data_IF_119341642450
#
_entry.id   IF_119341642450
#
_cell.length_a   1.000
_cell.length_b   1.000
_cell.length_c   1.000
_cell.angle_alpha   90.00
_cell.angle_beta   90.00
_cell.angle_gamma   90.00
#
_symmetry.space_group_name_H-M   'P 1'
#
loop_
_entity.id
_entity.type
_entity.pdbx_description
1 polymer ?
#
# COMPACT_ATOMS: atom_id res chain seq x y z
N UNK A 1 2.43 12.29 35.03
CA UNK A 1 2.36 13.14 34.28
C UNK A 1 0.55 13.27 34.04
N UNK A 2 -0.21 14.37 33.96
CA UNK A 2 -1.70 14.32 34.06
C UNK A 2 -2.40 13.63 33.09
N UNK A 3 -3.72 13.13 33.10
CA UNK A 3 -4.58 12.09 32.13
C UNK A 3 -4.78 13.49 30.91
N UNK A 4 -4.63 14.69 31.00
CA UNK A 4 -4.92 15.65 30.10
C UNK A 4 -3.79 15.66 29.12
N UNK A 5 -2.95 15.56 29.36
CA UNK A 5 -2.37 16.08 27.83
C UNK A 5 -1.40 14.52 27.06
N UNK A 6 -2.39 13.47 27.61
CA UNK A 6 -2.37 12.47 26.54
C UNK A 6 -3.22 12.54 25.42
N UNK A 7 -4.35 13.30 25.63
CA UNK A 7 -5.50 13.16 24.38
C UNK A 7 -5.85 14.24 23.44
N UNK A 8 -4.93 15.25 23.61
CA UNK A 8 -4.62 16.16 22.64
C UNK A 8 -3.47 16.15 21.83
N UNK A 9 -2.19 15.55 22.07
CA UNK A 9 -1.63 14.69 21.57
C UNK A 9 -0.89 13.36 21.84
N UNK A 10 -1.60 12.64 20.66
CA UNK A 10 -1.67 11.16 21.00
C UNK A 10 -0.33 10.84 21.21
N UNK A 11 0.46 9.95 21.74
CA UNK A 11 1.70 9.57 22.11
C UNK A 11 2.01 8.64 21.54
N UNK A 12 1.48 8.29 20.08
CA UNK A 12 1.55 7.01 19.22
C UNK A 12 2.71 6.03 19.79
N UNK A 13 3.56 5.94 20.39
CA UNK A 13 4.25 5.18 20.95
C UNK A 13 4.42 4.45 22.06
N UNK A 14 3.07 4.86 22.39
CA UNK A 14 2.37 4.96 23.95
C UNK A 14 1.22 3.45 23.49
N UNK A 15 1.30 2.55 24.29
CA UNK A 15 0.35 1.19 24.16
C UNK A 15 -0.59 1.52 24.62
N UNK A 16 -1.66 1.98 24.54
CA UNK A 16 -3.13 2.31 25.46
C UNK A 16 -3.43 0.84 25.85
N UNK A 17 -4.20 1.20 26.63
CA UNK A 17 -5.40 -0.19 27.20
C UNK A 17 -6.58 0.08 26.95
N UNK A 18 -6.78 -1.09 26.56
CA UNK A 18 -8.43 -1.48 25.96
C UNK A 18 -9.28 -0.31 26.41
N UNK A 19 -9.16 -0.81 27.72
CA UNK A 19 -10.18 -0.64 29.36
C UNK A 19 -10.50 1.37 29.16
N UNK A 20 -8.97 1.97 28.97
CA UNK A 20 -8.98 3.99 28.38
C UNK A 20 -9.39 3.96 26.77
N UNK A 21 -9.46 3.16 26.13
CA UNK A 21 -10.11 3.43 24.52
C UNK A 21 -11.68 3.55 24.76
N UNK A 22 -11.94 2.42 25.14
CA UNK A 22 -13.89 2.21 25.43
C UNK A 22 -14.42 3.39 26.43
N UNK A 23 -13.65 4.02 27.26
CA UNK A 23 -14.14 5.08 28.66
C UNK A 23 -13.80 6.29 27.68
N UNK A 24 -12.74 6.67 26.66
CA UNK A 24 -12.38 7.81 26.00
C UNK A 24 -12.00 7.60 24.68
N UNK A 25 -13.11 7.13 24.01
CA UNK A 25 -12.43 6.78 22.49
C UNK A 25 -12.14 8.14 21.71
N UNK A 26 -11.74 8.32 20.62
CA UNK A 26 -10.64 8.85 20.11
C UNK A 26 -12.13 10.46 19.57
N UNK A 27 -11.88 11.59 19.79
CA UNK A 27 -13.07 12.42 19.57
C UNK A 27 -13.21 13.21 18.33
N UNK A 28 -11.73 12.99 17.68
CA UNK A 28 -11.45 13.57 16.39
C UNK A 28 -11.38 12.48 15.52
N UNK A 29 -11.45 12.15 13.89
CA UNK A 29 -11.42 11.27 13.57
C UNK A 29 -10.71 11.58 11.82
N UNK A 30 -9.90 11.26 11.19
CA UNK A 30 -9.43 11.59 9.50
C UNK A 30 -11.23 11.44 8.58
N UNK A 31 -10.90 12.23 7.47
CA UNK A 31 -11.91 11.84 6.70
C UNK A 31 -10.92 10.03 6.11
N UNK A 32 -11.60 9.32 6.50
CA UNK A 32 -10.66 7.85 6.06
C UNK A 32 -11.34 6.95 5.90
N UNK A 33 -11.52 5.89 4.95
CA UNK A 33 -11.85 4.19 4.76
C UNK A 33 -11.48 3.38 4.87
N UNK A 34 -11.70 2.08 4.95
CA UNK A 34 -10.86 0.77 4.80
C UNK A 34 -11.60 0.49 3.32
N UNK A 35 -10.37 0.59 2.17
CA UNK A 35 -10.72 0.05 1.08
C UNK A 35 -10.20 -1.47 0.83
N UNK A 36 -11.22 -1.95 -0.36
CA UNK A 36 -11.03 -3.89 -0.28
C UNK A 36 -11.61 -3.95 -1.38
N UNK A 37 -10.70 -4.19 -2.74
CA UNK A 37 -11.43 -5.22 -3.93
C UNK A 37 -11.45 -6.17 -3.31
N UNK A 38 -12.41 -6.92 -3.82
CA UNK A 38 -12.53 -8.56 -3.79
C UNK A 38 -13.54 -9.01 -4.18
N UNK A 39 -13.65 -10.25 -4.72
CA UNK A 39 -14.53 -11.38 -5.15
C UNK A 39 -15.41 -11.62 -4.39
N UNK A 40 -16.74 -12.09 -4.37
CA UNK A 40 -17.59 -12.96 -4.08
C UNK A 40 -17.54 -14.25 -3.68
N UNK A 41 -15.99 -15.01 -4.39
CA UNK A 41 -15.74 -16.18 -4.18
C UNK A 41 -14.49 -15.82 -2.72
N UNK A 42 -13.88 -15.27 -2.32
CA UNK A 42 -12.91 -14.63 -1.53
C UNK A 42 -13.78 -14.42 -0.30
N UNK A 43 -15.30 -14.42 -0.23
CA UNK A 43 -15.85 -14.50 1.01
C UNK A 43 -15.16 -15.05 2.80
N UNK A 44 -15.19 -15.80 2.56
CA UNK A 44 -14.19 -16.40 3.76
C UNK A 44 -12.71 -15.73 4.04
N UNK A 45 -11.91 -15.87 3.59
CA UNK A 45 -10.71 -15.48 3.64
C UNK A 45 -10.71 -13.58 4.50
N UNK A 46 -12.07 -12.97 3.46
CA UNK A 46 -12.04 -11.39 3.79
C UNK A 46 -12.44 -11.08 5.30
N UNK A 47 -13.49 -12.44 4.96
CA UNK A 47 -14.28 -12.15 6.74
C UNK A 47 -13.52 -12.45 7.88
N UNK A 48 -12.52 -13.32 7.47
CA UNK A 48 -11.68 -13.95 8.92
C UNK A 48 -10.68 -12.59 9.16
N UNK A 49 -10.53 -12.00 7.98
CA UNK A 49 -9.40 -10.27 8.03
C UNK A 49 -10.42 -9.49 8.81
N UNK A 50 -11.66 -9.15 8.61
CA UNK A 50 -12.24 -8.27 8.83
C UNK A 50 -12.29 -8.50 10.42
N UNK A 51 -12.97 -9.53 11.30
CA UNK A 51 -12.86 -9.95 12.51
C UNK A 51 -11.33 -9.45 13.19
N UNK A 52 -10.32 -10.42 12.51
CA UNK A 52 -8.77 -9.82 13.04
C UNK A 52 -8.46 -8.29 13.24
N UNK A 53 -9.12 -7.91 11.95
CA UNK A 53 -8.50 -6.23 11.95
C UNK A 53 -9.69 -5.41 13.03
N UNK A 54 -10.99 -5.98 13.37
CA UNK A 54 -12.05 -5.19 14.12
C UNK A 54 -11.05 -5.26 15.18
N UNK A 55 -10.31 -6.79 15.62
CA UNK A 55 -9.95 -7.13 17.20
C UNK A 55 -8.90 -6.48 17.32
N UNK A 56 -7.49 -5.74 16.17
CA UNK A 56 -6.67 -5.64 16.65
C UNK A 56 -6.61 -3.85 16.13
N UNK A 57 -7.96 -3.19 15.61
CA UNK A 57 -7.61 -1.46 15.41
C UNK A 57 -9.21 -1.59 15.31
N UNK A 58 -10.01 -1.63 14.31
CA UNK A 58 -11.29 -1.30 14.21
C UNK A 58 -12.33 -0.96 15.00
N UNK A 59 -12.54 -1.53 16.22
CA UNK A 59 -12.95 -1.69 17.25
C UNK A 59 -12.74 -0.59 17.94
N UNK A 60 -11.68 0.26 17.69
CA UNK A 60 -11.76 1.35 18.98
C UNK A 60 -11.84 2.62 18.22
N UNK A 61 -11.55 2.89 16.85
CA UNK A 61 -11.81 3.96 15.80
C UNK A 61 -13.09 4.30 14.36
N UNK A 62 -13.48 2.79 14.54
CA UNK A 62 -15.28 3.13 14.04
C UNK A 62 -14.58 3.73 12.64
N UNK A 63 -13.96 3.49 11.33
CA UNK A 63 -13.32 3.98 9.93
C UNK A 63 -14.53 2.86 9.67
N UNK A 64 -15.48 3.58 8.25
CA UNK A 64 -16.01 2.62 7.37
C UNK A 64 -15.44 1.56 6.34
N UNK A 65 -16.09 0.74 5.71
CA UNK A 65 -15.63 -0.21 4.72
C UNK A 65 -15.76 0.52 3.63
N UNK A 66 -15.07 -0.07 2.77
CA UNK A 66 -15.85 0.54 1.35
C UNK A 66 -15.32 -0.45 0.26
N UNK A 67 -16.20 -1.54 0.20
CA UNK A 67 -16.00 -2.61 -0.71
C UNK A 67 -16.06 -3.06 -2.01
N UNK A 68 -15.15 -3.02 -2.73
CA UNK A 68 -15.43 -2.63 -4.37
C UNK A 68 -15.07 -4.21 -4.96
N UNK A 69 -16.02 -4.59 -6.14
CA UNK A 69 -15.77 -5.81 -7.03
C UNK A 69 -15.63 -5.40 -8.20
N UNK A 70 -15.35 -6.12 -9.26
CA UNK A 70 -16.04 -5.89 -10.74
C UNK A 70 -17.23 -7.00 -10.84
N UNK A 71 -17.61 -7.56 -9.68
CA UNK A 71 -19.82 -7.75 -9.96
C UNK A 71 -19.90 -7.55 -9.31
N UNK A 72 -21.49 -7.68 -9.32
CA UNK A 72 -22.19 -7.27 -7.93
C UNK A 72 -22.05 -8.01 -6.81
N UNK A 73 -22.15 -7.68 -5.89
CA UNK A 73 -21.55 -8.36 -4.34
C UNK A 73 -23.24 -9.32 -4.27
N UNK A 74 -22.94 -10.37 -3.58
CA UNK A 74 -23.95 -11.14 -3.91
C UNK A 74 -24.81 -10.90 -2.16
N UNK A 75 -26.07 -11.20 -2.07
CA UNK A 75 -26.50 -10.87 0.03
C UNK A 75 -25.80 -11.23 0.49
N UNK A 76 -25.44 -12.60 0.30
CA UNK A 76 -24.81 -13.42 0.69
C UNK A 76 -23.38 -13.16 1.10
N UNK A 77 -22.89 -12.85 0.43
CA UNK A 77 -21.58 -11.48 0.78
C UNK A 77 -22.06 -10.87 1.91
N UNK A 78 -22.68 -9.46 1.45
CA UNK A 78 -22.90 -8.70 2.16
C UNK A 78 -23.53 -9.28 3.96
N UNK A 79 -23.84 -10.39 3.99
CA UNK A 79 -24.49 -10.70 5.12
C UNK A 79 -23.30 -11.27 6.42
N UNK A 80 -22.15 -11.68 5.35
CA UNK A 80 -21.02 -12.51 5.86
C UNK A 80 -20.35 -10.90 6.26
N UNK A 81 -20.37 -9.98 5.61
CA UNK A 81 -19.39 -9.31 6.40
C UNK A 81 -20.29 -8.26 7.22
N UNK A 82 -21.44 -7.88 7.36
CA UNK A 82 -21.89 -7.39 8.63
C UNK A 82 -22.48 -8.41 9.95
N UNK A 83 -21.76 -9.86 9.77
CA UNK A 83 -21.60 -10.40 10.58
C UNK A 83 -19.79 -10.82 11.42
N UNK A 84 -19.08 -10.21 10.48
CA UNK A 84 -18.01 -10.23 10.84
C UNK A 84 -17.28 -9.02 11.52
N UNK A 85 -18.03 -7.47 11.33
CA UNK A 85 -17.95 -6.56 11.93
C UNK A 85 -19.49 -6.09 12.17
N UNK A 86 -20.14 -6.16 13.19
CA UNK A 86 -21.62 -6.26 13.26
C UNK A 86 -21.82 -4.52 13.39
N UNK A 87 -21.17 -3.29 13.83
CA UNK A 87 -21.39 -2.46 13.69
C UNK A 87 -20.74 -1.34 13.15
N UNK A 88 -19.86 -2.17 12.30
CA UNK A 88 -18.97 -1.14 11.36
C UNK A 88 -19.73 -0.70 9.83
N UNK A 89 -19.52 0.72 9.41
CA UNK A 89 -20.48 1.16 8.70
C UNK A 89 -19.82 0.19 7.55
N UNK A 90 -20.45 -0.11 6.25
CA UNK A 90 -20.24 -0.44 4.88
C UNK A 90 -20.80 -0.01 4.28
N UNK A 91 -20.39 0.20 2.45
CA UNK A 91 -20.37 0.08 1.46
C UNK A 91 -20.10 -0.57 0.53
N UNK A 92 -20.98 -0.84 -0.12
CA UNK A 92 -19.91 -1.99 -1.69
C UNK A 92 -20.77 -1.64 -2.99
N UNK A 93 -19.76 -1.22 -3.64
CA UNK A 93 -19.54 -0.95 -4.52
C UNK A 93 -18.86 -1.83 -5.88
N UNK A 94 -19.98 -1.32 -7.43
CA UNK A 94 -19.43 -2.74 -8.31
C UNK A 94 -18.72 -1.58 -9.41
N UNK A 95 -17.17 -1.72 -9.61
CA UNK A 95 -16.03 -1.44 -10.65
C UNK A 95 -16.75 -0.63 -11.73
N UNK A 96 -16.65 0.46 -12.15
CA UNK A 96 -17.17 0.88 -13.93
C UNK A 96 -16.69 -0.11 -14.61
N UNK A 97 -17.21 -0.73 -15.85
CA UNK A 97 -16.95 -1.69 -16.42
C UNK A 97 -15.60 -0.49 -17.33
N UNK A 98 -16.00 0.64 -17.46
CA UNK A 98 -14.68 1.27 -18.23
C UNK A 98 -13.37 1.05 -17.62
N UNK A 99 -13.39 0.84 -16.01
CA UNK A 99 -12.30 0.90 -15.20
C UNK A 99 -11.71 -0.69 -15.16
N UNK A 100 -12.25 -1.27 -15.49
CA UNK A 100 -12.26 -2.97 -15.53
C UNK A 100 -12.32 -3.54 -16.88
N UNK A 101 -12.03 -3.07 -18.20
CA UNK A 101 -11.95 -3.29 -19.28
C UNK A 101 -10.77 -2.98 -20.60
N UNK A 102 -10.54 -3.49 -21.08
CA UNK A 102 -9.16 -3.36 -22.01
C UNK A 102 -9.53 -2.02 -22.76
N UNK A 103 -8.80 -0.94 -22.56
CA UNK A 103 -8.70 0.50 -23.65
C UNK A 103 -8.60 0.49 -24.85
N UNK A 104 -8.85 0.93 -25.96
CA UNK A 104 -9.15 1.53 -27.30
C UNK A 104 -7.77 1.28 -28.06
N UNK A 105 -6.56 1.99 -27.33
CA UNK A 105 -5.79 1.37 -27.64
C UNK A 105 -4.45 0.33 -27.14
N UNK A 106 -5.17 -0.68 -26.79
CA UNK A 106 -4.98 -2.27 -26.39
C UNK A 106 -5.37 -3.24 -27.70
N UNK A 107 -4.37 -3.90 -28.20
CA UNK A 107 -4.71 -4.55 -29.31
C UNK A 107 -5.37 -6.26 -28.35
N UNK A 108 -6.21 -6.64 -28.44
CA UNK A 108 -6.63 -7.40 -27.31
C UNK A 108 -5.91 -8.99 -28.02
N UNK A 109 -5.81 -9.06 -29.17
CA UNK A 109 -4.77 -10.10 -29.80
C UNK A 109 -3.28 -10.45 -29.57
N UNK A 110 -2.62 -9.32 -29.16
CA UNK A 110 -1.13 -9.12 -28.88
C UNK A 110 -1.30 -9.51 -27.41
N UNK A 111 -2.52 -8.73 -26.48
CA UNK A 111 -2.30 -8.93 -25.22
C UNK A 111 -2.88 -10.58 -24.57
N UNK A 112 -3.35 -11.28 -25.49
CA UNK A 112 -3.86 -12.87 -25.47
C UNK A 112 -2.23 -13.79 -25.80
N UNK A 113 -1.46 -12.94 -26.87
CA UNK A 113 -0.29 -13.77 -26.92
C UNK A 113 0.35 -13.43 -26.09
N UNK A 114 0.71 -12.32 -25.84
CA UNK A 114 1.53 -11.91 -24.41
C UNK A 114 1.05 -12.65 -23.32
N UNK A 115 -0.23 -13.19 -23.24
CA UNK A 115 -0.63 -13.75 -21.53
C UNK A 115 0.12 -14.99 -21.66
N UNK A 116 -0.17 -15.74 -22.93
CA UNK A 116 0.56 -16.84 -23.33
C UNK A 116 1.96 -17.21 -23.15
N UNK A 117 2.48 -16.45 -23.50
CA UNK A 117 3.79 -16.14 -23.66
C UNK A 117 4.27 -16.51 -22.14
N UNK A 118 4.17 -15.33 -21.01
CA UNK A 118 3.89 -15.25 -20.01
C UNK A 118 3.71 -16.55 -19.14
N UNK A 119 2.89 -17.24 -19.92
CA UNK A 119 2.61 -18.37 -18.82
C UNK A 119 2.84 -19.43 -18.86
N UNK A 120 3.41 -19.63 -20.38
CA UNK A 120 4.30 -20.86 -20.96
C UNK A 120 5.82 -20.87 -20.14
N UNK A 121 6.33 -18.96 -19.58
CA UNK A 121 7.38 -19.18 -19.18
C UNK A 121 7.53 -18.83 -18.34
N UNK A 122 6.53 -19.60 -17.25
CA UNK A 122 6.55 -19.60 -15.79
C UNK A 122 6.41 -18.15 -15.16
N UNK A 123 5.75 -17.14 -15.35
CA UNK A 123 5.70 -15.30 -15.56
C UNK A 123 4.51 -15.86 -14.06
N UNK A 124 4.34 -15.54 -12.71
CA UNK A 124 3.56 -15.04 -11.64
C UNK A 124 2.76 -14.42 -11.89
N UNK A 125 1.27 -15.07 -12.13
CA UNK A 125 0.06 -14.67 -12.86
C UNK A 125 -0.15 -13.77 -14.02
N UNK A 126 1.01 -14.13 -15.33
CA UNK A 126 1.25 -13.53 -16.54
C UNK A 126 -0.08 -14.14 -17.06
N UNK A 127 -0.83 -15.55 -16.60
CA UNK A 127 -1.91 -16.01 -17.64
C UNK A 127 -3.04 -15.16 -17.38
N UNK A 128 -3.11 -14.58 -16.39
CA UNK A 128 -3.83 -14.16 -15.32
C UNK A 128 -5.05 -12.91 -16.09
N UNK A 129 -5.79 -13.23 -17.30
CA UNK A 129 -6.32 -11.60 -17.89
C UNK A 129 -7.37 -10.63 -16.01
N UNK A 130 -7.70 -11.47 -15.89
CA UNK A 130 -8.11 -10.59 -14.71
C UNK A 130 -7.43 -9.87 -13.42
N UNK A 131 -6.59 -10.39 -13.35
CA UNK A 131 -5.24 -9.64 -12.48
C UNK A 131 -4.72 -8.95 -13.09
N UNK A 132 -4.80 -9.21 -14.69
CA UNK A 132 -3.89 -7.29 -15.24
C UNK A 132 -5.11 -6.30 -15.17
N UNK A 133 -6.22 -6.49 -15.67
CA UNK A 133 -7.11 -5.71 -14.88
C UNK A 133 -7.07 -5.11 -13.65
N UNK A 134 -6.83 -5.91 -12.28
CA UNK A 134 -6.82 -5.79 -11.44
C UNK A 134 -5.28 -4.73 -10.78
N UNK A 135 -4.51 -5.44 -11.46
CA UNK A 135 -3.16 -4.24 -11.57
C UNK A 135 -3.38 -3.04 -11.95
N UNK A 136 -3.99 -2.75 -13.08
CA UNK A 136 -4.71 -1.30 -14.05
C UNK A 136 -5.69 -0.89 -13.03
N UNK A 137 -6.32 -1.64 -12.39
CA UNK A 137 -7.52 -0.53 -11.57
C UNK A 137 -6.87 -0.39 -10.33
N UNK A 138 -6.01 -0.93 -9.41
CA UNK A 138 -5.36 -0.42 -8.35
C UNK A 138 -4.62 0.59 -8.93
N UNK A 139 -3.82 0.75 -10.18
CA UNK A 139 -2.80 1.24 -10.17
C UNK A 139 -3.28 2.95 -10.63
N UNK A 140 -4.94 2.90 -11.55
CA UNK A 140 -5.88 3.70 -12.30
C UNK A 140 -6.66 4.71 -11.72
N UNK A 141 -7.73 3.94 -10.95
CA UNK A 141 -8.92 4.04 -10.99
C UNK A 141 -9.27 3.67 -9.55
N UNK A 142 -9.01 3.24 -8.50
CA UNK A 142 -9.78 2.81 -7.60
C UNK A 142 -10.07 4.20 -6.33
N UNK A 143 -9.13 4.68 -6.60
CA UNK A 143 -9.03 6.42 -6.19
C UNK A 143 -10.49 7.02 -6.70
N UNK A 144 -10.72 6.94 -7.77
CA UNK A 144 -12.02 7.93 -8.34
C UNK A 144 -13.48 7.18 -8.19
N UNK A 145 -13.45 5.77 -7.46
CA UNK A 145 -14.50 5.44 -7.36
C UNK A 145 -15.52 6.47 -6.32
N UNK A 146 -16.83 6.22 -6.95
CA UNK A 146 -17.60 8.06 -6.28
C UNK A 146 -17.80 7.41 -4.46
N UNK A 147 -17.91 6.07 -4.29
CA UNK A 147 -18.07 5.77 -2.72
C UNK A 147 -16.60 6.30 -1.54
N UNK A 148 -15.46 7.19 -3.01
CA UNK A 148 -14.26 7.56 -2.01
C UNK A 148 -14.13 9.04 -1.93
N UNK A 149 -15.28 9.55 -2.83
CA UNK A 149 -15.66 11.18 -3.16
C UNK A 149 -15.55 12.18 -1.81
N UNK A 150 -15.92 11.12 -0.56
CA UNK A 150 -15.82 11.63 0.77
C UNK A 150 -14.84 11.84 1.64
N UNK A 151 -13.57 11.56 0.90
CA UNK A 151 -12.66 10.35 1.79
C UNK A 151 -11.15 11.18 1.44
N UNK A 152 -10.00 11.79 2.18
CA UNK A 152 -8.82 12.32 2.08
C UNK A 152 -8.43 11.30 1.83
N UNK A 153 -8.20 9.66 2.42
CA UNK A 153 -7.14 8.71 3.22
C UNK A 153 -7.82 7.67 3.01
N UNK A 154 -7.13 6.39 2.84
CA UNK A 154 -7.54 5.07 2.46
C UNK A 154 -6.26 4.30 3.32
N UNK A 155 -6.78 3.04 3.78
CA UNK A 155 -6.24 1.65 4.35
C UNK A 155 -6.87 0.75 3.40
N UNK A 156 -5.39 0.36 2.11
CA UNK A 156 -5.81 -0.80 1.46
C UNK A 156 -5.83 -2.16 2.21
N UNK A 157 -6.86 -2.85 2.41
CA UNK A 157 -7.04 -4.32 2.84
C UNK A 157 -7.35 -5.46 2.15
N UNK A 158 -6.84 -6.66 1.98
CA UNK A 158 -7.07 -7.62 0.92
C UNK A 158 -7.45 -8.73 1.65
N UNK A 159 -8.30 -9.88 1.19
CA UNK A 159 -8.26 -10.79 1.83
C UNK A 159 -7.60 -12.24 2.25
N UNK A 160 -7.35 -12.55 3.84
CA UNK A 160 -6.47 -13.23 4.09
C UNK A 160 -5.23 -12.98 4.31
N UNK A 161 -5.38 -11.56 4.95
CA UNK A 161 -4.26 -10.71 5.72
C UNK A 161 -4.37 -11.33 7.40
N UNK A 162 -3.26 -10.98 8.24
CA UNK A 162 -3.23 -10.93 9.30
C UNK A 162 -2.59 -10.05 9.71
N UNK A 163 -3.47 -8.82 11.10
CA UNK A 163 -2.70 -8.35 12.14
C UNK A 163 -2.13 -8.45 13.19
N UNK A 164 -1.00 -8.96 13.75
CA UNK A 164 -0.49 -9.46 15.06
C UNK A 164 -0.47 -8.57 15.98
N UNK A 165 -0.43 -7.22 15.87
CA UNK A 165 -0.09 -5.93 17.10
C UNK A 165 -1.26 -5.44 17.13
N UNK A 166 -1.79 -5.10 17.95
CA UNK A 166 -3.18 -4.39 18.72
C UNK A 166 -2.11 -2.47 18.15
N UNK A 167 -3.51 -2.23 17.87
CA UNK A 167 -3.02 -0.66 17.20
C UNK A 167 -3.79 0.44 17.78
N UNK A 168 -3.24 1.04 18.66
CA UNK A 168 -3.97 1.96 19.74
C UNK A 168 -4.35 3.35 19.73
N UNK A 169 -3.40 3.81 18.65
CA UNK A 169 -3.71 4.91 18.09
C UNK A 169 -3.98 5.07 16.56
N UNK A 170 -4.30 6.36 16.27
CA UNK A 170 -5.17 6.64 15.06
C UNK A 170 -4.08 6.58 13.81
N UNK A 171 -3.99 5.86 12.57
CA UNK A 171 -2.91 5.85 11.96
C UNK A 171 -3.36 7.03 11.26
N UNK A 172 -4.33 6.93 10.54
CA UNK A 172 -4.57 8.13 9.45
C UNK A 172 -4.14 10.15 10.14
N UNK A 173 -4.43 10.11 11.57
CA UNK A 173 -4.18 10.98 12.14
C UNK A 173 -2.62 11.31 12.61
N UNK A 174 -1.83 9.93 12.68
CA UNK A 174 -0.61 10.61 12.62
C UNK A 174 -0.04 10.79 11.19
N UNK A 175 -0.43 9.95 10.18
CA UNK A 175 -0.23 10.90 8.78
C UNK A 175 -0.25 12.18 8.57
N UNK A 176 -1.45 12.69 9.41
CA UNK A 176 -1.88 13.54 8.99
C UNK A 176 -0.56 14.74 10.07
N UNK A 177 -0.65 14.79 11.37
CA UNK A 177 0.20 15.39 12.24
C UNK A 177 1.70 15.34 11.49
N UNK A 178 2.26 14.63 11.03
CA UNK A 178 3.47 14.44 10.54
C UNK A 178 3.95 14.40 8.93
N UNK A 179 2.44 15.43 8.68
CA UNK A 179 2.82 15.71 6.86
C UNK A 179 2.94 14.20 6.26
N UNK A 180 2.39 12.83 6.16
CA UNK A 180 2.92 12.08 5.57
C UNK A 180 2.11 12.02 4.68
N UNK A 181 1.92 11.14 3.24
CA UNK A 181 1.42 10.89 2.10
C UNK A 181 1.26 9.53 1.84
N UNK A 182 2.13 8.34 2.11
CA UNK A 182 2.42 7.17 2.27
C UNK A 182 2.46 6.17 2.94
N UNK A 183 2.06 4.96 3.45
CA UNK A 183 2.78 4.71 4.43
C UNK A 183 2.69 2.66 3.96
N UNK A 184 3.91 2.08 4.36
CA UNK A 184 3.74 0.62 4.23
C UNK A 184 4.42 -0.14 5.34
N UNK A 185 4.22 -1.36 5.20
CA UNK A 185 4.78 -2.27 6.17
C UNK A 185 5.83 -3.57 5.66
N UNK A 186 5.34 -3.66 4.33
CA UNK A 186 6.53 -4.43 4.20
C UNK A 186 7.04 -4.09 2.49
N UNK A 187 8.06 -4.22 2.28
CA UNK A 187 9.31 -3.65 0.90
C UNK A 187 9.56 -5.02 0.25
N UNK A 188 9.50 -5.39 -0.83
CA UNK A 188 9.90 -6.54 -2.02
C UNK A 188 10.73 -5.92 -2.97
N UNK A 189 11.83 -6.84 -3.51
CA UNK A 189 11.95 -7.00 -4.99
C UNK A 189 10.71 -7.65 -5.88
N UNK A 190 10.98 -6.72 -6.84
CA UNK A 190 9.62 -7.10 -7.76
C UNK A 190 10.27 -8.34 -9.09
N UNK A 191 9.53 -9.08 -9.53
CA UNK A 191 10.00 -10.18 -10.46
C UNK A 191 10.59 -9.18 -11.97
N UNK A 192 11.61 -9.25 -11.79
CA UNK A 192 11.94 -8.66 -13.32
C UNK A 192 10.80 -8.72 -14.51
N UNK A 193 11.28 -9.89 -14.62
CA UNK A 193 10.01 -10.65 -15.82
C UNK A 193 8.34 -10.26 -16.17
N UNK A 194 8.31 -9.32 -15.05
CA UNK A 194 7.24 -9.25 -14.65
C UNK A 194 6.67 -7.33 -15.53
N UNK A 195 7.91 -6.61 -15.69
CA UNK A 195 8.23 -5.41 -15.91
C UNK A 195 9.55 -4.98 -16.74
N UNK A 196 10.07 -5.49 -17.33
CA UNK A 196 10.90 -5.17 -18.49
C UNK A 196 11.38 -4.02 -18.92
N UNK A 197 10.30 -3.34 -19.39
CA UNK A 197 10.10 -1.62 -19.65
C UNK A 197 9.52 -0.80 -19.03
N UNK A 198 9.12 -1.27 -17.93
CA UNK A 198 8.58 -0.48 -16.67
C UNK A 198 9.90 0.84 -16.28
N UNK A 199 11.08 0.21 -16.01
CA UNK A 199 11.49 1.26 -15.45
C UNK A 199 12.05 2.59 -16.47
N UNK A 200 12.65 1.99 -17.34
CA UNK A 200 13.19 3.11 -18.54
C UNK A 200 11.93 3.80 -19.41
N UNK A 201 10.52 3.11 -18.94
CA UNK A 201 9.10 3.89 -19.68
C UNK A 201 9.22 4.99 -18.14
N UNK A 202 9.80 5.04 -17.24
CA UNK A 202 9.14 5.72 -15.76
C UNK A 202 10.31 7.01 -16.30
N UNK A 203 11.89 6.38 -16.50
CA UNK A 203 12.87 7.84 -16.43
C UNK A 203 12.71 8.13 -18.21
N UNK A 204 11.97 7.98 -18.68
CA UNK A 204 11.55 8.42 -20.12
C UNK A 204 10.58 9.62 -19.71
N UNK A 205 9.15 9.09 -18.93
CA UNK A 205 8.63 9.85 -18.69
C UNK A 205 8.63 11.25 -17.62
N UNK A 206 10.16 10.74 -16.73
CA UNK A 206 10.64 11.76 -15.49
C UNK A 206 11.13 12.85 -16.52
N UNK A 207 12.15 12.05 -17.69
CA UNK A 207 13.01 13.34 -18.69
C UNK A 207 11.82 14.18 -19.53
N UNK A 208 10.77 13.10 -19.92
CA UNK A 208 9.85 14.46 -20.90
C UNK A 208 9.42 15.52 -19.83
N UNK A 209 9.11 15.36 -18.57
CA UNK A 209 8.53 16.00 -17.81
C UNK A 209 9.16 17.10 -16.82
N UNK A 210 10.66 16.74 -17.08
CA UNK A 210 11.49 17.40 -16.49
C UNK A 210 11.86 17.03 -14.98
N UNK A 211 11.29 16.02 -14.36
CA UNK A 211 11.89 15.74 -12.89
C UNK A 211 12.50 15.22 -12.65
N UNK A 212 12.94 15.78 -11.64
CA UNK A 212 14.90 15.46 -10.89
C UNK A 212 14.60 14.00 -10.69
N UNK A 213 15.62 13.24 -11.01
CA UNK A 213 16.10 11.66 -10.93
C UNK A 213 17.07 11.35 -10.75
N UNK A 214 18.05 13.00 -10.17
CA UNK A 214 19.58 12.48 -10.18
C UNK A 214 19.59 12.46 -8.67
N UNK A 215 21.09 11.76 -8.42
CA UNK A 215 21.50 11.28 -6.75
C UNK A 215 20.78 12.80 -5.75
N UNK A 216 20.94 13.35 -6.55
CA UNK A 216 21.30 14.54 -5.31
C UNK A 216 20.10 15.37 -5.74
N UNK A 217 18.88 14.58 -6.08
CA UNK A 217 17.42 14.78 -5.71
C UNK A 217 16.67 15.07 -4.57
N UNK A 218 15.95 16.08 -4.13
CA UNK A 218 15.27 15.91 -2.84
C UNK A 218 14.20 14.78 -2.85
N UNK A 219 13.45 14.37 -4.19
CA UNK A 219 12.68 13.33 -4.22
C UNK A 219 12.83 11.96 -4.04
N UNK A 220 11.90 11.11 -3.34
CA UNK A 220 12.27 9.55 -3.35
C UNK A 220 13.14 8.57 -4.60
N UNK A 221 12.86 9.23 -5.63
CA UNK A 221 13.27 8.06 -6.58
C UNK A 221 14.59 7.81 -6.54
N UNK A 222 15.46 8.44 -6.26
CA UNK A 222 16.96 7.22 -6.23
C UNK A 222 17.03 6.53 -5.65
N UNK A 223 16.13 6.31 -4.32
CA UNK A 223 16.07 5.47 -3.64
C UNK A 223 15.61 3.51 -4.46
N UNK A 224 15.16 3.94 -5.28
CA UNK A 224 14.81 2.65 -6.09
C UNK A 224 15.96 2.94 -7.49
N UNK A 225 17.50 3.26 -7.58
CA UNK A 225 18.34 3.07 -8.54
C UNK A 225 19.16 2.52 -7.82
N UNK A 226 19.76 1.57 -8.32
CA UNK A 226 20.96 0.59 -8.13
C UNK A 226 22.05 1.07 -8.54
N UNK A 227 22.61 1.98 -7.40
CA UNK A 227 24.18 2.91 -7.06
C UNK A 227 25.08 2.32 -8.23
N UNK A 228 25.57 0.90 -8.62
CA UNK A 228 26.54 0.72 -9.52
C UNK A 228 26.13 0.78 -10.83
N UNK A 229 24.51 0.32 -11.49
CA UNK A 229 24.39 -0.16 -12.39
C UNK A 229 23.38 1.09 -12.97
N UNK A 230 22.73 2.22 -12.43
CA UNK A 230 22.01 2.90 -12.82
C UNK A 230 20.74 2.20 -13.05
N UNK A 231 20.41 1.03 -13.27
CA UNK A 231 19.15 0.24 -13.12
C UNK A 231 18.05 0.45 -12.37
N UNK A 232 17.15 -0.20 -12.21
CA UNK A 232 16.37 -0.11 -11.39
C UNK A 232 16.55 -1.41 -10.42
N UNK A 233 16.92 -1.17 -8.95
CA UNK A 233 16.95 -1.99 -7.88
C UNK A 233 15.54 -3.09 -7.63
N UNK A 234 14.74 -2.83 -8.16
CA UNK A 234 13.90 -4.05 -8.29
C UNK A 234 12.76 -3.49 -6.88
N UNK A 235 13.67 -2.82 -5.68
CA UNK A 235 12.84 -2.37 -5.01
C UNK A 235 11.22 -1.38 -4.72
N UNK A 236 10.16 -2.06 -4.52
CA UNK A 236 9.06 -1.70 -4.37
C UNK A 236 8.15 -1.21 -2.55
N UNK A 237 7.23 -0.93 -2.31
CA UNK A 237 6.31 -0.80 -1.39
C UNK A 237 5.06 -1.92 -2.13
N UNK A 238 5.03 -2.88 -0.87
CA UNK A 238 4.15 -4.05 -1.40
C UNK A 238 2.77 -3.72 -0.66
N UNK A 239 1.78 -2.99 -1.91
CA UNK A 239 0.52 -1.99 -2.14
C UNK A 239 -0.37 -3.05 -1.50
N UNK A 240 -0.30 -4.74 -0.94
CA UNK A 240 -1.57 -5.13 -0.25
C UNK A 240 -1.66 -4.46 0.64
N UNK A 241 -0.68 -4.05 1.76
CA UNK A 241 -0.94 -3.13 3.08
C UNK A 241 -0.67 -1.19 2.31
N UNK A 242 -1.52 -0.31 2.46
CA UNK A 242 -1.31 0.57 2.11
C UNK A 242 -2.10 1.77 2.98
N UNK A 243 -1.85 2.77 3.55
CA UNK A 243 -2.36 3.82 4.47
C UNK A 243 -1.46 5.00 3.43
N UNK A 244 -2.83 5.24 2.91
CA UNK A 244 -2.15 7.08 1.98
C UNK A 244 -2.98 7.64 1.80
N UNK A 245 -2.39 9.15 1.19
CA UNK A 245 -3.76 10.31 0.94
C UNK A 245 -4.34 9.49 -0.52
N UNK A 246 -5.60 9.96 -0.21
CA UNK A 246 -6.60 9.78 -1.83
C UNK A 246 -5.63 10.88 -2.90
N UNK A 247 -5.32 12.07 -2.53
CA UNK A 247 -4.91 12.95 -3.29
C UNK A 247 -3.71 12.52 -3.44
N UNK A 248 -2.80 12.11 -3.32
CA UNK A 248 -1.59 11.45 -3.52
C UNK A 248 -2.13 11.08 -5.60
N UNK A 249 -3.01 10.43 -5.50
CA UNK A 249 -3.21 9.64 -6.91
C UNK A 249 -4.21 10.76 -7.21
N UNK A 250 -5.06 11.55 -6.71
CA UNK A 250 -5.50 11.98 -7.86
C UNK A 250 -5.03 13.60 -8.22
N UNK A 251 -4.03 13.41 -7.99
CA UNK A 251 -3.28 14.94 -8.83
C UNK A 251 -3.65 15.08 -9.71
N UNK A 252 -3.17 15.94 -10.54
CA UNK A 252 -2.65 16.52 -12.06
C UNK A 252 -1.33 15.53 -12.47
N UNK A 253 -0.09 15.42 -11.66
CA UNK A 253 0.85 14.52 -11.78
C UNK A 253 0.65 13.48 -11.91
N UNK A 254 0.19 12.54 -10.96
CA UNK A 254 -0.15 11.69 -11.01
C UNK A 254 -1.13 10.98 -12.08
N UNK A 255 -2.16 11.32 -12.46
CA UNK A 255 -3.20 11.14 -14.09
C UNK A 255 -2.09 11.23 -14.98
N UNK A 256 -1.21 12.26 -15.16
CA UNK A 256 -0.80 12.30 -16.60
C UNK A 256 0.48 11.27 -16.13
N UNK A 257 1.22 11.06 -14.95
CA UNK A 257 2.25 9.52 -15.27
C UNK A 257 1.16 7.96 -15.39
N UNK A 258 0.02 8.15 -14.85
CA UNK A 258 -0.76 6.85 -15.24
C UNK A 258 -1.72 6.50 -16.59
N UNK A 259 -1.45 7.67 -16.65
CA UNK A 259 -2.25 8.05 -18.58
C UNK A 259 -0.86 7.42 -19.40
N UNK A 260 0.61 8.23 -18.68
CA UNK A 260 1.63 7.76 -20.10
C UNK A 260 1.99 6.27 -20.03
N UNK A 261 1.78 5.26 -18.70
CA UNK A 261 2.01 4.57 -18.41
C UNK A 261 0.61 3.79 -19.12
N UNK A 262 -0.38 3.78 -18.91
CA UNK A 262 -1.82 3.25 -19.56
C UNK A 262 -1.87 2.80 -20.91
N UNK A 263 -1.00 3.96 -21.45
CA UNK A 263 -0.87 4.55 -23.17
C UNK A 263 0.11 3.03 -23.64
N UNK A 264 1.26 2.52 -22.95
CA UNK A 264 2.04 2.07 -23.45
C UNK A 264 1.11 0.48 -24.29
N UNK A 265 -0.27 0.65 -23.13
CA UNK A 265 -0.42 -1.05 -23.17
C UNK A 265 0.26 -2.28 -21.95
N UNK A 266 1.24 -1.69 -21.30
CA UNK A 266 2.17 -3.05 -20.76
C UNK A 266 1.28 -3.34 -19.87
N UNK A 267 0.16 -2.90 -19.24
CA UNK A 267 -0.41 -3.26 -18.10
C UNK A 267 -0.59 -4.65 -18.81
N UNK A 268 -1.30 -4.90 -20.18
CA UNK A 268 -1.33 -6.21 -20.85
C UNK A 268 -0.54 -6.94 -21.84
N UNK A 269 0.62 -5.93 -22.25
CA UNK A 269 1.51 -7.02 -22.80
C UNK A 269 2.81 -7.56 -22.15
N UNK A 270 3.12 -6.61 -21.21
CA UNK A 270 3.27 -7.28 -19.73
C UNK A 270 2.34 -7.14 -18.92
N UNK A 271 3.25 -7.29 -17.09
CA UNK A 271 2.39 -7.83 -16.13
C UNK A 271 2.71 -6.82 -14.66
N UNK A 272 2.77 -5.50 -15.17
CA UNK A 272 2.84 -4.54 -14.44
C UNK A 272 1.71 -4.25 -13.23
N UNK A 273 2.52 -4.84 -12.13
CA UNK A 273 1.66 -5.04 -11.15
C UNK A 273 1.08 -3.00 -10.52
N UNK A 274 0.52 -2.42 -9.83
CA UNK A 274 0.62 -1.51 -9.22
C UNK A 274 1.30 -1.41 -8.15
N UNK A 275 1.81 -2.35 -7.08
CA UNK A 275 2.82 -1.90 -5.94
C UNK A 275 4.36 -1.19 -6.81
N UNK A 276 4.64 -2.01 -7.86
CA UNK A 276 5.97 -0.94 -8.56
C UNK A 276 5.43 0.31 -9.24
N UNK A 277 4.36 0.58 -9.79
CA UNK A 277 3.85 1.69 -10.01
C UNK A 277 3.58 2.66 -9.29
N UNK A 278 2.85 2.74 -8.11
CA UNK A 278 2.55 3.31 -6.66
C UNK A 278 4.16 3.58 -5.95
N UNK A 279 5.07 2.89 -6.08
CA UNK A 279 6.29 2.91 -5.33
C UNK A 279 7.22 3.87 -6.24
N UNK A 280 6.90 3.95 -7.80
CA UNK A 280 7.81 4.86 -8.45
C UNK A 280 7.29 5.94 -8.82
N UNK A 281 5.97 5.90 -8.54
CA UNK A 281 5.36 7.73 -8.78
C UNK A 281 5.07 8.14 -7.51
N UNK A 282 5.33 7.35 -6.36
CA UNK A 282 5.63 7.88 -5.03
C UNK A 282 7.49 8.21 -4.76
N UNK A 283 7.98 7.69 -5.74
CA UNK A 283 9.50 8.15 -6.35
C UNK A 283 9.91 9.53 -6.65
N UNK A 284 8.98 9.72 -8.03
CA UNK A 284 8.74 10.82 -8.76
C UNK A 284 7.95 11.58 -8.52
N UNK A 285 7.23 11.78 -7.35
CA UNK A 285 6.32 13.33 -6.63
C UNK A 285 6.56 13.34 -5.31
N UNK A 286 6.65 12.12 -3.97
CA UNK A 286 7.39 12.44 -2.57
C UNK A 286 8.84 12.32 -2.21
N UNK A 287 8.70 13.45 -1.32
CA UNK A 287 10.17 13.60 -0.51
C UNK A 287 10.49 12.11 0.07
N UNK A 288 11.34 11.76 0.58
CA UNK A 288 11.96 10.43 1.61
C UNK A 288 11.25 10.79 3.14
N UNK A 289 10.54 11.64 3.66
CA UNK A 289 9.88 12.63 4.85
C UNK A 289 8.87 12.13 4.96
N UNK A 290 8.27 12.21 3.71
CA UNK A 290 6.63 12.25 3.31
C UNK A 290 6.17 10.53 3.31
N UNK A 291 6.82 9.60 2.93
CA UNK A 291 6.69 8.10 3.15
C UNK A 291 7.43 7.99 4.49
N UNK A 292 6.09 6.76 5.02
CA UNK A 292 6.53 6.21 6.47
C UNK A 292 6.56 4.27 6.25
N UNK A 293 7.64 4.08 7.19
CA UNK A 293 7.30 2.81 7.34
C UNK A 293 6.26 2.31 8.65
N UNK A 294 5.85 1.73 8.64
CA UNK A 294 4.72 1.35 9.95
C UNK A 294 5.36 0.46 10.86
N UNK A 295 6.50 0.48 11.06
CA UNK A 295 7.13 -0.72 12.07
C UNK A 295 6.85 -1.15 13.03
N UNK A 296 5.52 -0.57 13.73
CA UNK A 296 4.60 -0.75 14.96
C UNK A 296 3.34 -1.50 14.44
N UNK A 297 3.38 -2.08 13.13
CA UNK A 297 1.98 -2.67 12.58
C UNK A 297 2.20 -3.78 12.16
N UNK A 298 2.59 -4.92 12.98
CA UNK A 298 2.62 -6.56 12.68
C UNK A 298 1.72 -7.34 11.54
N UNK A 299 2.15 -7.28 10.42
CA UNK A 299 1.48 -8.21 9.41
C UNK A 299 1.46 -8.83 8.54
N UNK A 300 1.05 -9.61 7.84
CA UNK A 300 1.27 -10.83 7.20
C UNK A 300 0.12 -11.25 5.99
N UNK A 301 0.87 -11.26 4.73
CA UNK A 301 -0.17 -11.65 3.61
C UNK A 301 0.92 -12.89 3.02
N UNK A 302 0.39 -13.50 2.95
CA UNK A 302 0.89 -15.14 2.03
C UNK A 302 1.52 -15.53 3.06
N UNK A 303 3.01 -15.58 2.87
CA UNK A 303 4.17 -16.24 2.93
C UNK A 303 5.17 -14.93 4.02
N UNK A 304 4.68 -13.54 3.72
CA UNK A 304 5.54 -12.80 3.55
C UNK A 304 5.00 -11.93 5.07
N UNK A 305 5.92 -11.93 6.17
CA UNK A 305 5.45 -11.40 7.67
C UNK A 305 6.14 -10.22 8.18
N UNK A 306 5.48 -9.31 8.41
CA UNK A 306 6.53 -7.95 9.40
C UNK A 306 5.96 -8.75 10.81
N UNK A 307 6.84 -8.34 11.41
CA UNK A 307 6.42 -8.27 12.86
C UNK A 307 7.29 -7.44 13.16
N UNK A 308 7.21 -6.21 14.68
CA UNK A 308 7.90 -5.33 14.90
C UNK A 308 8.99 -6.11 15.65
N UNK A 309 10.37 -5.50 15.73
CA UNK A 309 11.43 -6.02 16.75
C UNK A 309 10.78 -6.12 17.93
N UNK A 310 11.32 -6.40 19.28
CA UNK A 310 11.98 -6.78 20.75
C UNK A 310 12.70 -5.37 20.59
N UNK A 311 14.17 -5.47 20.30
CA UNK A 311 15.09 -4.18 20.13
C UNK A 311 14.14 -3.24 19.66
N UNK A 312 13.64 -2.54 18.89
CA UNK A 312 12.52 -1.52 18.49
C UNK A 312 11.41 -0.91 19.78
N UNK A 313 11.25 -2.00 20.46
CA UNK A 313 10.41 -1.71 21.70
C UNK A 313 9.06 -1.13 21.35
N UNK A 314 8.75 -1.17 19.89
CA UNK A 314 7.48 -0.48 18.85
C UNK A 314 6.71 -1.50 18.96
N UNK A 315 5.27 -1.50 18.64
CA UNK A 315 4.23 -2.21 18.64
C UNK A 315 3.61 -2.61 19.92
N UNK A 316 2.36 -3.09 20.30
CA UNK A 316 0.96 -3.41 21.26
C UNK A 316 0.87 -4.75 21.26
N UNK A 317 1.16 -5.02 22.12
CA UNK A 317 0.55 -6.74 22.51
C UNK A 317 0.38 -7.49 21.31
N UNK A 318 1.76 -7.91 20.58
CA UNK A 318 1.99 -8.59 19.56
C UNK A 318 1.67 -9.91 19.54
N UNK A 319 0.51 -10.48 19.15
CA UNK A 319 0.51 -12.00 18.59
C UNK A 319 1.78 -12.58 17.06
N UNK A 320 2.82 -12.36 17.02
CA UNK A 320 3.69 -12.69 16.39
C UNK A 320 3.88 -14.29 15.68
N UNK A 321 3.11 -15.01 15.18
CA UNK A 321 3.97 -16.73 15.39
C UNK A 321 5.13 -16.71 15.24
N UNK A 322 5.88 -17.78 15.89
CA UNK A 322 7.02 -18.45 16.40
C UNK A 322 6.90 -19.71 15.36
N UNK A 323 8.28 -19.49 14.04
CA UNK A 323 8.44 -20.97 13.34
C UNK A 323 8.39 -20.44 11.85
N UNK A 324 8.50 -21.44 10.97
CA UNK A 324 9.50 -21.50 9.43
C UNK A 324 8.87 -20.62 9.14
N UNK A 325 9.74 -18.98 8.93
CA UNK A 325 10.94 -19.12 8.99
C UNK A 325 11.01 -17.78 10.78
N UNK A 326 11.34 -18.45 11.81
CA UNK A 326 11.34 -17.77 13.32
C UNK A 326 11.66 -16.06 13.14
N UNK A 327 11.84 -16.13 11.78
CA UNK A 327 12.08 -14.62 11.85
C UNK A 327 11.29 -13.63 10.64
N UNK A 328 10.82 -12.53 10.97
CA UNK A 328 10.57 -11.73 10.22
C UNK A 328 11.20 -11.69 8.72
N UNK A 329 9.93 -11.11 7.67
CA UNK A 329 11.15 -10.71 6.14
C UNK A 329 11.63 -10.02 6.51
N UNK A 330 11.75 -9.25 7.08
CA UNK A 330 12.51 -7.70 7.97
C UNK A 330 13.76 -8.34 8.34
N UNK A 331 14.22 -9.42 8.62
CA UNK A 331 15.16 -9.83 9.78
C UNK A 331 15.65 -11.14 9.43
N UNK A 332 15.23 -11.31 8.35
CA UNK A 332 16.00 -12.57 7.45
C UNK A 332 16.94 -12.55 6.35
N UNK A 333 18.41 -12.54 6.22
CA UNK A 333 18.90 -12.25 5.79
C UNK A 333 18.71 -12.73 3.87
N UNK A 334 18.09 -13.83 4.29
CA UNK A 334 17.09 -14.78 2.61
C UNK A 334 16.25 -14.24 2.10
N UNK A 335 15.45 -13.21 2.37
CA UNK A 335 14.49 -12.86 1.79
C UNK A 335 14.45 -12.00 1.12
N UNK A 336 13.59 -11.72 -0.22
CA UNK A 336 13.80 -10.51 -1.31
C UNK A 336 13.08 -9.01 -0.84
N UNK A 337 13.53 -8.80 0.37
CA UNK A 337 13.24 -7.53 1.31
C UNK A 337 14.33 -6.48 1.07
N UNK A 338 13.38 -5.47 0.49
CA UNK A 338 14.35 -3.85 0.46
C UNK A 338 14.54 -3.21 1.58
N UNK A 339 13.85 -3.75 2.94
CA UNK A 339 13.70 -2.79 4.12
C UNK A 339 15.25 -2.33 4.66
N UNK A 340 16.40 -3.61 4.61
CA UNK A 340 17.62 -3.08 4.57
C UNK A 340 18.15 -1.59 3.70
N UNK A 341 17.45 -1.57 2.66
CA UNK A 341 17.57 -0.76 1.43
C UNK A 341 17.47 0.66 1.92
N UNK A 342 16.01 0.75 2.47
CA UNK A 342 14.82 1.33 2.77
C UNK A 342 15.67 2.14 4.15
N UNK A 343 15.98 1.55 4.85
CA UNK A 343 16.94 2.24 6.18
C UNK A 343 18.17 2.84 5.85
N UNK A 344 18.68 1.89 5.11
CA UNK A 344 20.06 2.81 4.46
C UNK A 344 19.56 4.33 3.89
N UNK A 345 18.88 3.97 3.14
CA UNK A 345 18.57 5.62 2.34
C UNK A 345 18.05 6.72 3.13
N UNK A 346 17.01 6.29 3.95
CA UNK A 346 16.49 7.23 5.03
C UNK A 346 17.72 7.54 5.80
N UNK A 347 18.38 7.12 6.31
CA UNK A 347 19.61 7.47 6.94
C UNK A 347 20.77 8.44 6.16
N UNK A 348 20.94 7.98 4.86
CA UNK A 348 21.76 8.95 4.09
C UNK A 348 21.13 10.16 3.39
N UNK A 349 19.47 10.13 3.65
CA UNK A 349 18.64 11.12 3.38
C UNK A 349 18.73 11.87 4.42
N UNK A 350 18.63 12.11 5.40
CA UNK A 350 19.04 12.78 6.92
C UNK A 350 20.06 13.44 7.00
N UNK A 351 21.21 12.70 6.59
CA UNK A 351 22.50 13.35 7.09
C UNK A 351 22.66 14.09 5.49
N UNK A 352 22.00 13.63 4.64
CA UNK A 352 22.04 15.11 3.70
C UNK A 352 21.03 16.31 3.90
N UNK A 353 19.89 15.69 4.42
CA UNK A 353 19.22 17.16 5.12
C UNK A 353 20.08 18.32 6.44
N UNK A 354 20.68 17.44 6.83
CA UNK A 354 21.65 17.94 7.98
C UNK A 354 22.62 18.63 7.44
N UNK A 355 23.51 18.15 6.46
CA UNK A 355 24.61 19.10 5.94
C UNK A 355 23.86 19.91 5.20
N UNK A 356 23.13 20.52 4.93
CA UNK A 356 22.28 21.68 4.08
C UNK A 356 21.76 22.58 4.58
N UNK A 357 21.21 22.02 6.15
CA UNK A 357 20.82 23.57 7.05
C UNK A 357 22.13 23.96 7.82
N UNK A 358 23.66 23.29 7.31
CA UNK A 358 24.44 24.29 8.00
C UNK A 358 25.08 25.03 7.12
N UNK A 359 24.81 25.29 5.92
CA UNK A 359 25.04 26.35 4.63
C UNK A 359 24.19 27.00 4.45
N UNK A 360 22.89 26.96 4.76
CA UNK A 360 21.63 28.07 4.91
C UNK A 360 21.35 28.64 6.17
#
# INVERSE_FOLDING_TARGET
MQANAYYTNYDERACLPQKLLMKKPPTKRAKAAMVILVRNKEQEAIAETIVNFQDKFNKNFDYPYVFLNEEPFTEEFKGAMRRAAPDATMKFGLVPESQWSYPSWVDQDKAAQSRKSMDDSGVLFGGLESYHHMCRYQSGFFFDHPLLDEYEWYWRVEPGVRFFCDITYDPFLYMEKYNKKYGFVVTLLELRDTIPTLWKTVEEYAKSRRIDISENSKLLFPYFRDKNSGDFNLCHFWSNFEIASLNLWRTPQYRDFFNYLDQTGNFFYERWGDAPVHSLAAGLFLQTDEVHYFEDIGYQHDLYRHCPSKESGLGCRCDCPVGTNEKSIDHDKNYDTCLPVWLKHVKEDEKKKANWNVWS
#
